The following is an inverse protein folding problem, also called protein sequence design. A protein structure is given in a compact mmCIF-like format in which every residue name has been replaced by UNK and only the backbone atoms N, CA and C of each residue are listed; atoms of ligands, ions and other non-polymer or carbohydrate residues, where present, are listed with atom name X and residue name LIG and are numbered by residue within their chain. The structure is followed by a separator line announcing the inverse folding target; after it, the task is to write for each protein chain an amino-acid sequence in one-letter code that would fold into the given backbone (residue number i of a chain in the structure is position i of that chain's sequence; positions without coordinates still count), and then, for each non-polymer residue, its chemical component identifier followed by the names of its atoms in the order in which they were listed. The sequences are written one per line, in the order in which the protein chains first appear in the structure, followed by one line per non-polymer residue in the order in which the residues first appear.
data_IF_897226258835
#
_entry.id   IF_897226258835
#
_cell.length_a   1.000
_cell.length_b   1.000
_cell.length_c   1.000
_cell.angle_alpha   90.00
_cell.angle_beta   90.00
_cell.angle_gamma   90.00
#
_symmetry.space_group_name_H-M   'P 1'
#
loop_
_entity.id
_entity.type
_entity.pdbx_description
1 polymer ?
#
# COMPACT_ATOMS: atom_id res chain seq x y z
N UNK A 1 19.41 3.96 -12.89
CA UNK A 1 18.72 3.09 -12.24
C UNK A 1 19.36 2.59 -10.96
N UNK A 2 19.43 3.29 -9.32
CA UNK A 2 20.54 2.63 -8.75
C UNK A 2 19.48 1.89 -8.05
N UNK A 3 20.00 0.18 -7.92
CA UNK A 3 19.65 -1.24 -7.77
C UNK A 3 19.50 -0.73 -5.84
N UNK A 4 18.76 -0.76 -5.28
CA UNK A 4 18.11 -0.90 -3.62
C UNK A 4 18.17 -2.38 -3.47
N UNK A 5 19.03 -2.81 -3.54
CA UNK A 5 18.55 -4.50 -3.32
C UNK A 5 20.30 -4.76 -2.28
N UNK A 6 20.17 -5.97 -1.54
CA UNK A 6 21.05 -6.30 -0.79
C UNK A 6 21.21 -6.07 0.26
N UNK A 7 20.59 -4.98 1.38
CA UNK A 7 20.35 -4.57 2.59
C UNK A 7 20.37 -5.84 3.66
N UNK A 8 19.43 -6.70 3.40
CA UNK A 8 18.96 -7.85 4.43
C UNK A 8 20.21 -8.47 4.40
N UNK A 9 20.60 -8.88 3.38
CA UNK A 9 22.24 -9.94 3.32
C UNK A 9 23.57 -9.59 3.99
N UNK A 10 23.30 -8.26 3.77
CA UNK A 10 24.24 -7.30 4.36
C UNK A 10 23.82 -7.79 5.90
N UNK A 11 23.20 -7.25 6.31
CA UNK A 11 22.34 -7.43 8.09
C UNK A 11 22.84 -8.66 8.40
N UNK A 12 22.27 -9.48 7.79
CA UNK A 12 22.21 -11.00 8.14
C UNK A 12 24.03 -11.49 7.78
N UNK A 13 25.00 -10.93 7.22
CA UNK A 13 25.71 -11.14 7.41
C UNK A 13 26.68 -10.25 8.68
N UNK A 14 26.49 -9.16 8.74
CA UNK A 14 26.44 -8.60 9.77
C UNK A 14 26.54 -9.40 11.53
N UNK A 15 25.45 -9.50 11.49
CA UNK A 15 24.87 -10.18 12.53
C UNK A 15 25.55 -11.75 13.25
N UNK A 16 25.77 -12.51 11.99
CA UNK A 16 26.29 -13.49 11.94
C UNK A 16 28.01 -13.39 12.33
N UNK A 17 28.44 -12.17 12.16
CA UNK A 17 30.16 -11.99 12.35
C UNK A 17 29.88 -11.54 14.13
N UNK A 18 28.67 -10.96 14.59
CA UNK A 18 29.26 -10.41 15.42
C UNK A 18 28.82 -11.61 16.72
N UNK A 19 27.34 -12.22 16.70
CA UNK A 19 26.84 -12.85 17.37
C UNK A 19 27.48 -14.51 16.89
N UNK A 20 27.72 -14.99 16.09
CA UNK A 20 28.30 -16.55 15.98
C UNK A 20 27.01 -17.35 15.66
N UNK A 21 25.79 -16.67 15.64
CA UNK A 21 24.28 -17.26 15.41
C UNK A 21 24.47 -17.46 13.62
N UNK A 22 23.51 -18.67 13.35
CA UNK A 22 23.05 -18.72 11.83
C UNK A 22 21.87 -17.59 11.39
N UNK A 23 22.35 -16.80 10.22
CA UNK A 23 21.35 -15.95 10.02
C UNK A 23 20.88 -16.22 8.84
N UNK A 24 19.76 -15.83 8.18
CA UNK A 24 19.23 -16.20 6.76
C UNK A 24 18.47 -14.58 6.56
N UNK A 25 18.47 -14.33 5.73
CA UNK A 25 18.58 -12.70 4.87
C UNK A 25 16.79 -13.22 3.87
N UNK A 26 15.68 -12.57 3.58
CA UNK A 26 14.26 -12.96 3.24
C UNK A 26 14.27 -11.39 2.66
N UNK A 27 14.33 -11.03 1.38
CA UNK A 27 14.19 -10.10 0.65
C UNK A 27 12.50 -10.13 -0.23
N UNK A 28 11.64 -9.99 0.09
CA UNK A 28 10.19 -10.11 -0.69
C UNK A 28 10.20 -8.85 -1.85
N UNK A 29 11.19 -8.51 -2.53
CA UNK A 29 10.72 -7.94 -3.50
C UNK A 29 9.13 -7.41 -3.73
N UNK A 30 9.17 -7.88 -5.58
CA UNK A 30 7.72 -7.74 -6.43
C UNK A 30 6.78 -8.46 -4.79
N UNK A 31 6.97 -9.57 -4.84
CA UNK A 31 5.68 -10.48 -3.83
C UNK A 31 4.97 -9.17 -2.93
N UNK A 32 5.63 -8.28 -2.19
CA UNK A 32 4.88 -7.80 -0.94
C UNK A 32 4.01 -6.36 -1.85
N UNK A 33 4.25 -6.26 -3.01
CA UNK A 33 2.83 -5.14 -3.65
C UNK A 33 2.58 -5.94 -4.57
N UNK A 34 2.68 -7.57 -5.09
CA UNK A 34 1.85 -7.93 -5.98
C UNK A 34 0.90 -9.28 -5.26
N UNK A 35 0.51 -9.29 -4.16
CA UNK A 35 0.43 -10.22 -3.06
C UNK A 35 -0.96 -9.89 -2.71
N UNK A 36 -2.15 -9.68 -4.08
CA UNK A 36 -3.70 -9.54 -4.41
C UNK A 36 -4.42 -10.87 -3.28
N UNK A 37 -3.62 -11.34 -3.42
CA UNK A 37 -4.35 -13.16 -2.58
C UNK A 37 -4.01 -12.37 -1.06
N UNK A 38 -3.16 -11.67 -0.37
CA UNK A 38 -3.71 -11.56 0.97
C UNK A 38 -4.24 -9.87 0.97
N UNK A 39 -4.62 -9.21 0.22
CA UNK A 39 -4.70 -8.01 0.22
C UNK A 39 -6.06 -7.25 1.32
N UNK A 40 -5.67 -6.24 1.88
CA UNK A 40 -7.06 -5.82 2.74
C UNK A 40 -8.16 -5.60 2.12
N UNK A 41 -8.99 -6.05 2.94
CA UNK A 41 -10.55 -5.74 2.39
C UNK A 41 -11.04 -4.37 2.50
N UNK A 42 -10.34 -3.62 3.22
CA UNK A 42 -9.96 -2.20 3.18
C UNK A 42 -9.39 -1.36 2.00
N UNK A 43 -8.27 -2.18 1.51
CA UNK A 43 -7.60 -1.39 0.52
C UNK A 43 -8.13 -1.39 -0.57
N UNK A 44 -8.96 -2.30 -0.66
CA UNK A 44 -9.89 -2.87 -2.17
C UNK A 44 -11.11 -1.99 -1.93
N UNK A 45 -11.58 -1.58 -0.79
CA UNK A 45 -12.82 -0.85 -1.26
C UNK A 45 -12.53 0.49 -0.96
N UNK A 46 -11.55 1.10 -0.73
CA UNK A 46 -10.81 2.38 -0.93
C UNK A 46 -10.65 2.64 -1.81
N UNK A 47 -9.63 1.54 -3.09
CA UNK A 47 -9.39 1.93 -4.12
C UNK A 47 -10.39 1.54 -5.34
N UNK A 48 -11.65 0.99 -4.83
CA UNK A 48 -12.74 1.08 -5.97
C UNK A 48 -13.37 2.18 -5.44
N UNK A 49 -13.52 2.70 -4.41
CA UNK A 49 -13.93 4.03 -4.22
C UNK A 49 -13.63 5.07 -4.48
N UNK A 50 -12.05 5.42 -4.75
CA UNK A 50 -11.14 6.07 -5.39
C UNK A 50 -11.58 6.11 -6.60
N UNK A 51 -11.77 5.32 -7.49
CA UNK A 51 -11.65 4.66 -9.02
C UNK A 51 -13.19 5.70 -9.31
N UNK A 52 -14.10 5.23 -8.49
CA UNK A 52 -15.55 5.56 -8.66
C UNK A 52 -15.69 6.89 -8.82
N UNK A 53 -15.11 7.51 -7.41
CA UNK A 53 -15.40 8.97 -7.46
C UNK A 53 -14.27 9.82 -8.67
N UNK A 54 -13.37 9.46 -8.78
CA UNK A 54 -12.55 9.73 -10.39
C UNK A 54 -13.51 9.83 -11.47
N UNK A 55 -13.83 9.09 -11.87
CA UNK A 55 -15.22 8.75 -12.86
C UNK A 55 -15.96 9.60 -12.85
N UNK A 56 -16.69 9.52 -11.57
CA UNK A 56 -18.18 11.07 -11.54
C UNK A 56 -17.39 12.23 -11.23
N UNK A 57 -16.20 12.36 -10.89
CA UNK A 57 -15.33 14.03 -10.56
C UNK A 57 -15.45 14.16 -12.79
N UNK A 58 -14.52 13.39 -12.88
CA UNK A 58 -14.60 13.55 -14.60
C UNK A 58 -16.19 13.64 -15.32
N UNK A 59 -17.18 13.19 -14.86
CA UNK A 59 -18.48 13.17 -16.02
C UNK A 59 -18.93 14.51 -15.36
N UNK A 60 -18.71 14.99 -14.46
CA UNK A 60 -19.20 16.82 -13.74
C UNK A 60 -18.47 17.75 -14.02
N UNK A 61 -17.43 17.30 -14.91
CA UNK A 61 -16.11 18.36 -15.58
C UNK A 61 -14.90 18.45 -14.90
N UNK A 62 -14.83 17.55 -14.33
CA UNK A 62 -13.56 17.80 -12.91
C UNK A 62 -12.48 18.00 -13.66
N UNK A 63 -11.34 18.87 -14.32
CA UNK A 63 -10.13 18.37 -14.69
C UNK A 63 -8.95 19.28 -13.87
N UNK A 64 -7.74 18.52 -14.40
CA UNK A 64 -6.64 18.59 -12.99
C UNK A 64 -7.00 18.10 -12.03
N UNK A 65 -7.41 17.24 -11.52
CA UNK A 65 -7.77 17.06 -10.21
C UNK A 65 -7.42 15.56 -9.95
N UNK A 66 -7.43 15.36 -8.45
CA UNK A 66 -6.89 14.09 -7.71
C UNK A 66 -8.06 13.94 -7.05
N UNK A 67 -8.37 12.51 -6.38
CA UNK A 67 -9.48 12.05 -5.92
C UNK A 67 -7.92 11.71 -4.53
N UNK A 68 -8.50 12.23 -3.55
CA UNK A 68 -8.09 11.54 -2.21
C UNK A 68 -8.59 10.97 -1.20
N UNK A 69 -7.86 10.19 -0.51
CA UNK A 69 -9.00 9.27 0.41
C UNK A 69 -8.56 10.32 1.71
N UNK A 70 -10.13 10.56 2.62
CA UNK A 70 -9.73 11.30 3.64
C UNK A 70 -10.33 10.67 5.38
N UNK A 71 -9.34 10.30 5.82
CA UNK A 71 -9.86 9.30 7.09
C UNK A 71 -10.82 10.27 8.44
N UNK A 72 -11.89 10.49 8.50
CA UNK A 72 -13.52 11.17 9.23
C UNK A 72 -13.02 10.26 10.55
N UNK A 73 -13.03 9.03 10.64
CA UNK A 73 -13.01 8.73 12.12
C UNK A 73 -11.78 7.54 12.39
N UNK A 74 -11.83 7.27 13.61
CA UNK A 74 -10.48 6.15 13.45
C UNK A 74 -11.26 4.93 14.14
N UNK A 75 -12.35 5.67 15.22
CA UNK A 75 -13.15 4.53 16.11
C UNK A 75 -14.51 5.25 15.86
N UNK A 76 -15.85 4.18 15.34
CA UNK A 76 -15.19 3.46 14.07
C UNK A 76 -14.61 3.79 12.72
N UNK A 77 -13.47 3.04 12.12
CA UNK A 77 -12.36 3.45 11.49
C UNK A 77 -13.77 4.01 10.16
N UNK A 78 -13.43 5.30 9.58
CA UNK A 78 -13.99 5.09 8.50
C UNK A 78 -13.42 6.40 7.63
N UNK A 79 -13.34 6.37 6.16
CA UNK A 79 -13.12 7.21 5.53
C UNK A 79 -13.74 7.55 4.05
N UNK A 80 -13.63 8.66 3.44
CA UNK A 80 -14.26 9.40 2.19
C UNK A 80 -13.02 9.90 1.33
N UNK A 81 -13.73 9.82 0.25
CA UNK A 81 -13.19 10.47 -1.31
C UNK A 81 -13.48 12.00 -0.80
N UNK A 82 -12.51 12.84 -1.30
CA UNK A 82 -12.34 14.44 -1.77
C UNK A 82 -11.66 14.79 -2.86
N UNK A 83 -12.66 15.48 -4.11
CA UNK A 83 -11.37 15.95 -5.21
C UNK A 83 -10.34 17.21 -4.55
N UNK A 84 -9.16 17.36 -5.43
CA UNK A 84 -8.47 18.05 -5.10
C UNK A 84 -7.76 18.78 -6.37
N UNK A 85 -7.43 19.81 -6.00
CA UNK A 85 -6.40 19.98 -7.35
C UNK A 85 -5.00 19.50 -7.03
N UNK A 86 -4.45 19.18 -7.99
CA UNK A 86 -3.28 18.57 -8.39
C UNK A 86 -1.96 19.30 -8.01
N UNK A 87 -1.98 20.44 -8.41
CA UNK A 87 -1.13 21.66 -8.51
C UNK A 87 -1.11 21.65 -7.02
N UNK A 88 -2.14 21.54 -6.13
CA UNK A 88 -1.69 21.77 -4.64
C UNK A 88 -1.13 20.54 -4.07
N UNK A 89 -1.27 18.97 -4.55
CA UNK A 89 -0.72 17.80 -3.87
C UNK A 89 0.99 17.89 -4.81
N UNK A 90 1.04 18.26 -5.83
CA UNK A 90 2.65 17.94 -6.83
C UNK A 90 3.27 17.85 -5.45
N UNK A 91 3.29 18.95 -4.78
CA UNK A 91 4.74 19.08 -4.14
C UNK A 91 5.03 19.03 -2.61
N UNK A 92 3.57 18.16 -2.41
CA UNK A 92 3.37 17.53 -0.85
C UNK A 92 3.63 16.31 -0.57
N UNK A 93 4.78 16.05 0.35
CA UNK A 93 4.85 14.92 0.95
C UNK A 93 3.85 14.67 2.07
N UNK A 94 3.43 12.97 2.20
CA UNK A 94 3.08 12.66 3.63
C UNK A 94 4.24 11.87 4.09
N UNK A 95 5.25 12.61 5.03
CA UNK A 95 6.25 12.07 5.84
C UNK A 95 5.57 11.36 6.75
N UNK A 96 6.40 10.17 7.35
CA UNK A 96 6.11 9.14 8.76
C UNK A 96 6.73 10.09 9.83
N UNK A 97 5.52 10.25 10.72
CA UNK A 97 5.43 11.20 12.04
C UNK A 97 6.81 10.54 13.04
N UNK A 98 7.84 11.13 13.23
CA UNK A 98 8.59 11.08 14.21
C UNK A 98 8.37 10.23 15.63
N UNK A 99 7.29 10.48 15.65
CA UNK A 99 6.31 10.10 17.02
C UNK A 99 5.95 8.76 17.13
N UNK A 100 5.96 7.97 15.66
CA UNK A 100 5.70 6.60 15.36
C UNK A 100 6.13 5.89 15.18
N UNK A 101 7.71 5.92 15.36
CA UNK A 101 8.90 5.39 15.80
C UNK A 101 9.82 5.97 17.64
N UNK A 102 9.65 4.66 18.47
CA UNK A 102 9.94 4.78 19.48
C UNK A 102 11.31 5.48 19.61
N UNK A 103 11.71 5.76 21.15
CA UNK A 103 12.56 6.76 21.25
C UNK A 103 14.08 6.62 21.19
N UNK A 104 14.06 5.19 21.37
CA UNK A 104 15.57 4.31 20.84
C UNK A 104 15.68 3.61 19.34
N UNK A 105 14.60 3.94 18.34
CA UNK A 105 14.71 3.81 17.11
C UNK A 105 14.65 2.70 16.76
N UNK A 106 14.54 1.36 17.36
CA UNK A 106 14.52 0.27 16.78
C UNK A 106 12.79 -0.61 16.68
N UNK A 107 11.93 0.38 16.78
CA UNK A 107 10.16 -0.10 16.78
C UNK A 107 9.33 1.04 16.53
N UNK A 108 8.01 0.43 16.34
CA UNK A 108 7.11 1.44 16.14
C UNK A 108 6.87 1.84 17.54
N UNK A 109 5.50 3.17 17.27
CA UNK A 109 4.92 3.50 18.58
C UNK A 109 3.29 2.89 18.53
N UNK A 110 2.57 3.06 19.66
CA UNK A 110 1.06 2.62 19.53
C UNK A 110 0.10 3.24 18.68
N UNK A 111 1.21 4.58 18.52
CA UNK A 111 0.42 5.72 17.53
C UNK A 111 0.58 5.22 15.92
N UNK A 112 1.33 4.62 15.90
CA UNK A 112 1.38 3.97 14.33
C UNK A 112 0.82 2.73 14.13
N UNK A 113 0.04 1.76 15.07
CA UNK A 113 -0.25 0.75 15.44
C UNK A 113 -1.53 1.24 15.04
N UNK A 114 -2.04 2.39 15.61
CA UNK A 114 -3.18 2.83 15.78
C UNK A 114 -3.98 3.68 14.78
N UNK A 115 -2.72 4.11 13.82
CA UNK A 115 -3.12 4.31 12.00
C UNK A 115 -3.49 3.41 11.33
N UNK A 116 -2.27 2.10 11.17
CA UNK A 116 -2.25 1.36 10.18
C UNK A 116 -3.31 -0.05 10.59
N UNK A 117 -3.63 -0.34 11.88
CA UNK A 117 -4.29 -1.36 12.19
C UNK A 117 -6.12 -1.41 11.11
N UNK A 118 -6.36 -0.19 10.96
CA UNK A 118 -7.67 -0.16 10.81
C UNK A 118 -7.44 -0.53 9.10
N UNK A 119 -6.50 -0.02 8.69
CA UNK A 119 -6.10 0.13 6.82
C UNK A 119 -5.50 -1.71 6.74
N UNK A 120 -5.35 -2.67 7.12
CA UNK A 120 -5.42 -3.89 7.06
C UNK A 120 -6.25 -5.07 7.48
N UNK A 121 -7.23 -4.34 8.39
CA UNK A 121 -8.18 -4.79 7.97
C UNK A 121 -9.61 -5.65 7.03
N UNK A 122 -9.94 -6.63 7.86
CA UNK A 122 -10.43 -7.62 6.65
C UNK A 122 -9.93 -8.38 5.60
N UNK A 123 -10.59 -9.39 5.34
CA UNK A 123 -9.70 -10.45 4.01
C UNK A 123 -10.49 -10.35 2.79
N UNK A 124 -9.84 -10.78 1.41
CA UNK A 124 -10.89 -11.13 0.41
C UNK A 124 -9.97 -12.37 -0.26
N UNK A 125 -11.34 -13.21 -0.24
CA UNK A 125 -10.59 -14.58 -0.65
C UNK A 125 -10.93 -14.63 -2.08
N UNK A 126 -9.43 -14.60 -2.80
CA UNK A 126 -9.28 -14.77 -4.47
C UNK A 126 -10.49 -16.08 -4.81
N UNK A 127 -10.91 -16.22 -6.26
CA UNK A 127 -11.54 -17.41 -6.54
C UNK A 127 -10.46 -18.23 -7.46
N UNK A 128 -10.58 -19.52 -6.51
CA UNK A 128 -9.16 -20.76 -6.39
C UNK A 128 -9.64 -21.40 -7.71
N UNK A 129 -9.07 -21.34 -8.92
CA UNK A 129 -9.24 -22.13 -10.00
C UNK A 129 -7.98 -23.28 -10.02
N UNK A 130 -8.32 -24.88 -9.83
CA UNK A 130 -6.72 -25.66 -10.06
C UNK A 130 -5.51 -25.55 -8.78
N UNK A 131 -5.96 -25.00 -7.79
CA UNK A 131 -5.07 -24.80 -6.92
C UNK A 131 -4.69 -23.58 -7.17
N UNK A 132 -4.62 -22.45 -8.04
CA UNK A 132 -3.85 -21.51 -8.18
C UNK A 132 -5.50 -19.84 -7.99
N UNK A 133 -4.80 -18.85 -7.23
CA UNK A 133 -5.85 -17.66 -7.51
C UNK A 133 -5.76 -17.64 -9.60
N UNK A 134 -7.61 -17.28 -9.73
CA UNK A 134 -7.97 -16.95 -11.25
C UNK A 134 -7.63 -15.06 -11.15
N UNK A 135 -6.81 -15.28 -11.54
CA UNK A 135 -6.77 -13.39 -12.09
C UNK A 135 -7.30 -13.41 -13.35
N UNK A 136 -7.96 -11.86 -13.19
CA UNK A 136 -8.44 -11.22 -14.73
C UNK A 136 -7.36 -10.53 -15.55
N UNK A 137 -7.84 -11.38 -17.18
CA UNK A 137 -6.87 -10.68 -18.53
C UNK A 137 -8.08 -10.08 -19.02
N UNK A 138 -6.99 -9.01 -19.66
CA UNK A 138 -7.83 -7.78 -20.90
C UNK A 138 -8.11 -9.36 -21.90
N UNK A 139 -8.74 -9.41 -22.60
CA UNK A 139 -8.98 -9.88 -23.85
C UNK A 139 -8.18 -8.90 -25.27
N UNK A 140 -7.17 -9.42 -25.63
CA UNK A 140 -6.11 -8.80 -26.66
C UNK A 140 -7.06 -8.18 -27.44
N UNK A 141 -8.21 -8.80 -27.96
CA UNK A 141 -9.37 -7.22 -28.85
C UNK A 141 -9.58 -6.03 -28.07
N UNK A 142 -9.22 -5.48 -26.94
CA UNK A 142 -9.63 -4.69 -26.03
C UNK A 142 -7.79 -3.78 -26.31
N UNK A 143 -6.76 -4.76 -26.89
CA UNK A 143 -5.56 -3.27 -26.55
C UNK A 143 -5.51 -2.64 -27.70
N UNK A 144 -6.34 -1.95 -27.84
CA UNK A 144 -6.82 -0.65 -28.77
C UNK A 144 -5.57 1.02 -28.39
N UNK A 145 -4.71 0.75 -27.16
CA UNK A 145 -3.46 1.49 -27.41
C UNK A 145 -2.47 1.10 -27.34
N UNK A 146 -1.81 1.11 -28.36
CA UNK A 146 -0.86 1.55 -29.07
C UNK A 146 -0.48 2.60 -29.55
#
# INVERSE_FOLDING_TARGET
HKQLSGTATFLAGYIKGEIGCKTRAIELSSMQRSASHLASRIDILEATQVGGAAVKAADEGDTGKMVVLKRVSDDPYQCSTEVKDVHRIANDEKCVPLDWITEDGSYVTDAFVSYVEPLIQGDVYPIIVSGIPRHLYAPKELNHWK
#
